data_IF_391094528579
#
_entry.id   IF_391094528579
#
_cell.length_a   1.000
_cell.length_b   1.000
_cell.length_c   1.000
_cell.angle_alpha   90.00
_cell.angle_beta   90.00
_cell.angle_gamma   90.00
#
_symmetry.space_group_name_H-M   'P 1'
#
loop_
_entity.id
_entity.type
_entity.pdbx_description
1 polymer ?
#
# COMPACT_ATOMS: atom_id res chain seq x y z
N UNK A 1 25.05 -3.24 15.53
CA UNK A 1 26.25 -3.33 14.81
C UNK A 1 27.87 -2.95 14.53
N UNK A 2 27.15 -1.50 13.68
CA UNK A 2 28.08 -0.87 13.54
C UNK A 2 29.23 0.09 14.97
N UNK A 3 28.35 0.32 15.90
CA UNK A 3 28.80 0.89 16.91
C UNK A 3 29.44 -0.25 17.53
N UNK A 4 29.11 -1.24 17.93
CA UNK A 4 30.25 -2.73 18.00
C UNK A 4 31.03 -2.68 17.10
N UNK A 5 31.21 -2.75 15.90
CA UNK A 5 32.47 -2.74 15.14
C UNK A 5 33.28 -1.22 15.48
N UNK A 6 32.63 -0.18 15.62
CA UNK A 6 33.61 0.68 16.14
C UNK A 6 34.23 0.87 17.33
N UNK A 7 34.18 0.24 18.31
CA UNK A 7 34.82 0.34 19.70
C UNK A 7 35.67 -1.31 19.67
N UNK A 8 35.48 -1.96 19.11
CA UNK A 8 36.42 -3.51 18.69
C UNK A 8 37.48 -3.12 19.33
N UNK A 9 38.42 -2.16 18.98
CA UNK A 9 39.53 -2.00 19.58
C UNK A 9 39.75 -1.85 20.88
N UNK A 10 39.03 -1.39 21.74
CA UNK A 10 38.81 -0.63 23.12
C UNK A 10 37.91 -2.02 23.80
N UNK A 11 36.87 -1.71 23.61
CA UNK A 11 35.85 -3.48 24.32
C UNK A 11 35.61 -4.25 23.10
N UNK A 12 36.81 -4.89 22.63
CA UNK A 12 36.17 -6.35 22.43
C UNK A 12 35.66 -7.47 22.67
N UNK A 13 35.35 -7.31 24.24
CA UNK A 13 34.53 -8.33 24.79
C UNK A 13 33.03 -7.85 24.29
N UNK A 14 32.56 -7.33 24.48
CA UNK A 14 31.74 -6.44 24.52
C UNK A 14 30.98 -6.09 23.19
N UNK A 15 31.99 -5.65 22.26
CA UNK A 15 31.73 -5.56 20.71
C UNK A 15 31.54 -7.22 19.87
N UNK A 16 32.10 -8.32 20.61
CA UNK A 16 32.48 -9.59 20.35
C UNK A 16 30.54 -10.18 20.76
N UNK A 17 30.25 -9.46 21.70
CA UNK A 17 28.83 -10.05 22.33
C UNK A 17 27.58 -9.43 21.34
N UNK A 18 27.76 -8.24 21.19
CA UNK A 18 26.98 -7.45 20.63
C UNK A 18 26.61 -8.30 19.02
N UNK A 19 27.73 -8.36 18.45
CA UNK A 19 28.12 -9.01 17.16
C UNK A 19 27.35 -10.11 16.83
N UNK A 20 27.91 -11.00 18.03
CA UNK A 20 27.01 -12.77 17.70
C UNK A 20 25.14 -12.23 17.97
N UNK A 21 24.98 -11.63 18.90
CA UNK A 21 23.49 -11.28 18.96
C UNK A 21 22.88 -10.82 17.67
N UNK A 22 23.79 -9.76 16.94
CA UNK A 22 23.53 -9.54 15.85
C UNK A 22 23.34 -10.24 14.57
N UNK A 23 24.08 -10.92 14.29
CA UNK A 23 24.73 -11.64 13.42
C UNK A 23 23.56 -12.80 13.60
N UNK A 24 22.83 -13.53 14.95
CA UNK A 24 21.69 -14.74 15.22
C UNK A 24 20.68 -13.95 15.29
N UNK A 25 20.24 -12.79 14.67
CA UNK A 25 18.76 -12.27 14.89
C UNK A 25 18.13 -11.51 13.55
N UNK A 26 19.44 -10.85 13.04
CA UNK A 26 19.28 -9.86 11.76
C UNK A 26 18.71 -10.87 10.96
N UNK A 27 18.94 -11.81 10.46
CA UNK A 27 18.64 -12.79 9.37
C UNK A 27 17.26 -12.89 9.44
N UNK A 28 16.43 -12.72 10.65
CA UNK A 28 15.10 -13.09 11.14
C UNK A 28 14.32 -12.44 10.33
N UNK A 29 15.50 -10.75 10.69
CA UNK A 29 14.26 -9.88 9.90
C UNK A 29 14.34 -9.45 8.64
N UNK A 30 15.50 -9.85 8.02
CA UNK A 30 15.81 -10.20 6.08
C UNK A 30 14.63 -11.37 5.95
N UNK A 31 14.19 -12.26 6.28
CA UNK A 31 13.62 -13.12 6.18
C UNK A 31 12.24 -12.64 5.78
N UNK A 32 11.70 -11.17 6.39
CA UNK A 32 10.87 -10.40 5.93
C UNK A 32 10.22 -10.16 4.69
N UNK A 33 11.35 -9.61 4.16
CA UNK A 33 11.77 -9.54 2.48
C UNK A 33 11.17 -11.20 1.63
N UNK A 34 11.05 -12.14 2.06
CA UNK A 34 10.69 -13.21 1.59
C UNK A 34 9.13 -13.51 1.71
N UNK A 35 8.53 -14.49 0.50
CA UNK A 35 9.30 -14.45 -1.16
C UNK A 35 9.37 -13.96 -2.17
N UNK A 36 9.08 -12.57 -2.15
CA UNK A 36 9.11 -11.75 -3.03
C UNK A 36 8.98 -10.30 -3.40
N UNK A 37 10.28 -10.16 -1.67
CA UNK A 37 10.81 -9.10 -1.81
C UNK A 37 9.84 -7.41 -1.35
N UNK A 38 8.71 -7.43 -0.85
CA UNK A 38 8.14 -6.59 -0.35
C UNK A 38 8.33 -6.66 1.16
N UNK A 39 7.70 -5.64 1.81
CA UNK A 39 7.97 -5.08 3.06
C UNK A 39 6.20 -4.88 3.66
N UNK A 40 5.95 -5.50 4.43
CA UNK A 40 4.27 -6.01 5.56
C UNK A 40 4.03 -4.69 5.99
N UNK A 41 5.25 -4.19 6.71
CA UNK A 41 4.34 -2.34 7.25
C UNK A 41 4.52 -1.40 5.86
N UNK A 42 5.10 -1.73 4.50
CA UNK A 42 4.98 -0.53 3.66
C UNK A 42 6.33 -0.12 3.05
N UNK A 43 6.28 0.66 2.37
CA UNK A 43 7.24 1.23 1.39
C UNK A 43 8.08 2.34 2.47
N UNK A 44 7.31 2.93 3.27
CA UNK A 44 8.80 3.52 3.93
C UNK A 44 9.27 3.09 5.21
N UNK A 45 8.60 1.78 5.91
CA UNK A 45 9.55 1.13 7.04
C UNK A 45 10.26 0.05 5.98
N UNK A 46 10.24 -0.30 4.40
CA UNK A 46 10.88 -1.41 3.91
C UNK A 46 12.36 0.00 3.25
N UNK A 47 12.23 1.04 2.91
CA UNK A 47 13.46 2.01 3.15
C UNK A 47 14.29 2.15 4.59
N UNK A 48 13.85 1.97 5.43
CA UNK A 48 14.50 2.10 6.76
C UNK A 48 15.26 0.91 6.99
N UNK A 49 14.19 -0.26 6.57
CA UNK A 49 15.12 -2.10 7.03
C UNK A 49 15.98 -1.91 5.92
N UNK A 50 15.72 -1.42 4.27
CA UNK A 50 16.62 -1.76 3.61
C UNK A 50 17.92 -1.01 3.73
N UNK A 51 18.12 0.16 4.38
CA UNK A 51 18.93 1.29 4.21
C UNK A 51 19.82 0.89 5.59
N UNK A 52 19.52 0.16 6.83
CA UNK A 52 20.16 -0.44 8.20
C UNK A 52 20.95 -1.69 7.76
N UNK A 53 20.10 -2.37 7.13
CA UNK A 53 20.66 -3.83 5.99
C UNK A 53 21.74 -3.56 5.40
N UNK A 54 21.78 -2.51 4.01
CA UNK A 54 23.44 -1.79 3.78
C UNK A 54 24.24 -1.34 4.70
N UNK A 55 23.84 -0.55 5.16
CA UNK A 55 25.01 -0.19 6.54
C UNK A 55 25.32 -0.92 7.06
N UNK A 56 25.23 -1.85 7.70
CA UNK A 56 25.31 -3.16 7.97
C UNK A 56 26.21 -4.25 7.66
N UNK A 57 25.98 -4.31 6.62
CA UNK A 57 26.74 -5.37 5.39
C UNK A 57 28.40 -4.39 4.79
N UNK A 58 28.21 -3.32 4.55
CA UNK A 58 29.30 -2.18 4.13
C UNK A 58 30.13 -2.17 5.79
N UNK A 59 29.62 -2.13 6.58
CA UNK A 59 30.08 -2.18 7.95
C UNK A 59 31.06 -3.37 8.09
N UNK A 60 30.83 -4.10 8.12
CA UNK A 60 31.22 -5.69 7.74
C UNK A 60 32.03 -6.15 7.01
N UNK A 61 32.06 -5.79 5.88
CA UNK A 61 32.64 -6.10 4.51
C UNK A 61 34.21 -5.16 4.66
N UNK A 62 34.11 -3.52 5.23
CA UNK A 62 34.67 -2.81 5.68
C UNK A 62 35.87 -3.41 7.17
N UNK A 63 35.18 -3.98 7.93
CA UNK A 63 36.16 -3.96 8.94
C UNK A 63 36.71 -5.56 9.28
N UNK A 64 35.86 -6.52 8.39
CA UNK A 64 36.21 -7.92 8.30
C UNK A 64 36.63 -8.89 6.73
N UNK A 65 36.08 -7.92 6.14
CA UNK A 65 36.50 -8.49 4.46
C UNK A 65 35.42 -9.17 3.90
N UNK A 66 34.15 -9.45 4.31
CA UNK A 66 32.81 -9.78 4.23
C UNK A 66 32.02 -9.57 5.25
N UNK A 67 30.63 -9.47 4.74
CA UNK A 67 29.67 -9.60 5.28
C UNK A 67 29.10 -10.97 5.70
N UNK A 68 29.56 -12.16 6.30
CA UNK A 68 28.90 -13.05 6.53
C UNK A 68 27.84 -14.22 5.74
N UNK A 69 27.63 -13.86 4.73
CA UNK A 69 26.51 -14.05 4.06
C UNK A 69 25.28 -13.57 4.37
N UNK A 70 25.39 -12.81 4.65
CA UNK A 70 23.91 -12.32 5.29
C UNK A 70 23.00 -11.95 4.36
N UNK A 71 22.89 -11.47 3.14
CA UNK A 71 22.13 -10.98 2.21
C UNK A 71 21.91 -11.94 1.15
N UNK A 72 22.27 -13.95 1.59
CA UNK A 72 21.52 -14.67 1.12
C UNK A 72 20.56 -14.88 0.91
N UNK A 73 19.77 -13.83 1.67
CA UNK A 73 18.28 -14.45 2.13
C UNK A 73 17.23 -14.19 0.93
N UNK A 74 16.42 -15.32 0.43
CA UNK A 74 15.37 -15.08 -0.42
C UNK A 74 14.58 -13.92 -0.47
N UNK A 75 14.71 -13.23 -1.97
CA UNK A 75 13.73 -12.13 -1.63
C UNK A 75 14.54 -10.25 -1.49
N UNK A 76 15.58 -10.70 -0.58
CA UNK A 76 16.50 -9.49 -0.72
C UNK A 76 17.47 -8.74 -2.20
N UNK A 77 17.77 -10.15 -2.43
CA UNK A 77 18.54 -9.29 -3.76
C UNK A 77 17.56 -9.19 -5.09
N UNK A 78 16.05 -8.54 -4.90
CA UNK A 78 15.27 -7.74 -5.30
C UNK A 78 14.18 -7.55 -4.35
N UNK A 79 14.96 -6.62 -3.45
CA UNK A 79 13.89 -6.07 -2.63
C UNK A 79 13.83 -4.38 -2.79
N UNK A 80 14.61 -4.06 -3.99
CA UNK A 80 14.67 -2.85 -4.59
C UNK A 80 13.92 -2.57 -5.57
N UNK A 81 13.13 -3.38 -6.14
CA UNK A 81 12.22 -3.29 -6.85
C UNK A 81 10.62 -3.06 -6.33
N UNK A 82 10.66 -3.52 -5.25
CA UNK A 82 9.40 -3.26 -4.46
C UNK A 82 8.86 -1.86 -4.58
N UNK A 83 9.48 -0.68 -3.82
CA UNK A 83 9.33 0.51 -3.82
C UNK A 83 9.10 1.28 -5.43
N UNK A 84 9.55 0.68 -6.26
CA UNK A 84 9.60 1.09 -7.73
C UNK A 84 7.74 0.52 -7.82
N UNK A 85 7.59 -0.35 -7.61
CA UNK A 85 6.18 -1.22 -7.96
C UNK A 85 4.95 -0.09 -6.81
N UNK A 86 5.48 0.29 -5.50
CA UNK A 86 4.67 1.27 -5.06
C UNK A 86 4.41 2.42 -5.15
N UNK A 87 5.35 3.14 -5.73
CA UNK A 87 5.21 4.36 -6.82
C UNK A 87 4.23 4.55 -7.78
N UNK A 88 3.66 5.55 -7.10
CA UNK A 88 2.20 5.78 -8.45
C UNK A 88 2.65 6.60 -9.42
N UNK A 89 1.67 6.80 -10.30
CA UNK A 89 1.78 7.66 -11.47
C UNK A 89 2.21 9.30 -11.11
N UNK A 90 1.58 10.17 -10.11
CA UNK A 90 2.36 11.10 -9.51
C UNK A 90 3.22 11.37 -8.57
N UNK A 91 3.90 9.99 -7.92
CA UNK A 91 5.10 9.99 -7.84
C UNK A 91 5.37 9.34 -6.06
N UNK A 92 4.21 9.73 -6.21
CA UNK A 92 3.54 9.29 -4.16
C UNK A 92 3.13 7.92 -4.62
N UNK A 93 3.45 7.19 -2.95
CA UNK A 93 3.61 5.75 -2.98
C UNK A 93 2.23 5.31 -2.89
N UNK A 94 1.92 4.17 -2.68
CA UNK A 94 1.09 3.65 -2.10
C UNK A 94 0.76 3.14 -0.37
N UNK A 95 0.74 4.32 0.04
CA UNK A 95 1.26 4.44 1.45
C UNK A 95 0.49 3.26 2.80
N UNK A 96 -0.08 2.05 2.77
CA UNK A 96 -0.17 1.44 3.14
C UNK A 96 0.13 1.38 4.64
N UNK A 97 -0.31 1.10 5.27
CA UNK A 97 0.23 0.96 7.14
C UNK A 97 -0.02 2.79 7.68
N UNK A 98 1.20 2.55 8.72
CA UNK A 98 1.80 3.78 9.03
C UNK A 98 2.77 4.69 7.89
N UNK A 99 2.50 4.33 6.74
CA UNK A 99 3.59 4.70 5.70
C UNK A 99 2.95 6.59 5.18
N UNK A 100 4.38 7.04 4.90
CA UNK A 100 4.27 8.10 4.39
C UNK A 100 3.72 8.00 2.40
N UNK A 101 2.90 9.19 2.26
CA UNK A 101 2.64 9.14 0.47
C UNK A 101 4.36 9.63 -0.24
N UNK A 102 5.28 10.47 0.43
CA UNK A 102 6.45 11.08 -0.22
C UNK A 102 7.19 10.16 -0.56
N UNK A 103 7.53 9.94 -1.67
CA UNK A 103 9.15 9.32 -2.65
C UNK A 103 9.55 10.38 -2.69
N UNK A 104 11.52 10.59 -1.77
CA UNK A 104 12.20 10.58 -1.64
C UNK A 104 13.10 9.94 -2.36
N UNK A 105 14.52 10.43 -2.53
CA UNK A 105 15.86 10.05 -2.62
C UNK A 105 16.04 9.43 -1.81
N UNK A 106 16.58 7.88 -1.95
CA UNK A 106 16.61 6.97 -1.31
C UNK A 106 18.18 6.40 -1.52
N UNK A 107 18.95 6.19 -1.24
CA UNK A 107 20.88 6.01 -0.97
C UNK A 107 20.68 4.28 -1.73
N UNK A 108 20.22 3.67 -0.88
CA UNK A 108 20.31 2.32 -0.45
C UNK A 108 19.92 1.94 -1.96
N UNK A 109 19.23 2.39 -3.06
CA UNK A 109 18.47 2.02 -4.04
C UNK A 109 20.23 1.95 -5.07
N UNK A 110 21.01 2.78 -4.96
CA UNK A 110 22.17 2.61 -5.66
C UNK A 110 23.22 1.48 -4.85
N UNK A 111 22.82 1.37 -3.67
CA UNK A 111 23.48 -0.06 -2.82
C UNK A 111 22.94 -1.34 -3.36
N UNK A 112 21.64 -1.23 -3.65
CA UNK A 112 21.03 -2.34 -4.20
C UNK A 112 20.96 -2.44 -5.59
N UNK A 113 21.16 -1.62 -5.97
CA UNK A 113 21.42 -1.64 -7.99
C UNK A 113 22.94 -2.17 -8.04
N UNK A 114 23.65 -2.26 -7.34
CA UNK A 114 25.38 -2.37 -7.56
C UNK A 114 25.24 -4.00 -6.96
N UNK A 115 24.98 -3.70 -5.96
CA UNK A 115 25.20 -5.00 -5.14
C UNK A 115 24.39 -6.43 -6.13
N UNK A 116 23.39 -6.28 -6.68
CA UNK A 116 22.24 -6.90 -7.17
C UNK A 116 22.20 -6.93 -8.66
N UNK A 117 22.59 -6.12 -8.95
CA UNK A 117 22.93 -5.91 -10.83
C UNK A 117 20.71 -5.51 -11.05
N UNK A 118 21.23 -4.50 -10.43
CA UNK A 118 19.47 -3.96 -10.25
C UNK A 118 19.31 -2.64 -10.84
N UNK A 119 19.65 -2.31 -12.30
CA UNK A 119 19.85 -1.01 -12.62
C UNK A 119 18.18 -0.02 -12.62
N UNK A 120 17.05 -0.66 -12.68
CA UNK A 120 15.95 0.04 -12.14
C UNK A 120 16.38 0.90 -11.30
N UNK A 121 16.96 0.43 -10.43
CA UNK A 121 17.20 0.76 -8.66
C UNK A 121 17.93 1.85 -9.06
N UNK A 122 19.53 1.76 -9.79
CA UNK A 122 20.04 3.26 -9.71
C UNK A 122 19.50 4.24 -10.66
N UNK A 123 18.16 4.05 -11.70
CA UNK A 123 17.60 4.61 -12.61
C UNK A 123 16.80 5.36 -11.62
N UNK A 124 16.40 5.24 -11.08
CA UNK A 124 15.22 5.52 -10.11
C UNK A 124 15.87 6.57 -8.83
N UNK A 125 16.52 6.06 -8.15
CA UNK A 125 17.46 7.27 -7.01
C UNK A 125 18.10 8.37 -8.14
N UNK A 126 18.69 8.34 -9.38
CA UNK A 126 18.78 9.42 -10.22
C UNK A 126 17.48 10.69 -10.48
N UNK A 127 16.18 9.41 -11.10
CA UNK A 127 15.46 10.43 -10.92
C UNK A 127 14.83 11.15 -9.63
N UNK A 128 14.56 10.80 -8.62
CA UNK A 128 14.64 11.40 -7.52
C UNK A 128 15.13 12.09 -7.11
N UNK A 129 16.71 12.06 -6.54
CA UNK A 129 18.00 12.97 -7.04
C UNK A 129 17.60 14.53 -7.59
N UNK A 130 16.94 14.05 -8.94
CA UNK A 130 16.80 15.43 -10.06
C UNK A 130 15.26 15.97 -9.72
N UNK A 131 14.44 15.64 -8.56
CA UNK A 131 12.85 15.98 -8.39
C UNK A 131 13.58 16.72 -6.86
N UNK A 132 14.09 16.39 -6.33
CA UNK A 132 14.68 17.13 -5.11
C UNK A 132 15.98 17.23 -4.82
N UNK A 133 16.62 18.71 -5.63
CA UNK A 133 18.14 18.76 -5.83
C UNK A 133 18.68 18.54 -4.43
N UNK A 134 17.80 19.37 -3.26
CA UNK A 134 18.21 19.67 -2.45
C UNK A 134 18.21 18.25 -0.92
N UNK A 135 17.78 17.01 -1.22
CA UNK A 135 17.25 15.69 -0.23
C UNK A 135 18.70 15.34 -0.48
N UNK A 136 19.86 15.57 -1.40
CA UNK A 136 20.85 14.23 -1.20
C UNK A 136 21.18 14.13 0.31
N UNK A 137 21.73 13.07 0.49
CA UNK A 137 22.58 12.91 1.64
C UNK A 137 23.69 12.36 1.69
N UNK A 138 24.93 12.21 2.93
CA UNK A 138 26.03 11.36 2.73
C UNK A 138 26.06 10.18 1.72
N UNK A 139 25.23 9.66 2.07
CA UNK A 139 25.16 7.83 1.67
C UNK A 139 24.72 8.00 -0.22
N UNK A 140 23.98 8.90 -0.21
CA UNK A 140 24.10 9.15 -1.65
C UNK A 140 25.11 9.33 -2.74
N UNK A 141 26.46 9.96 -1.94
CA UNK A 141 27.70 10.13 -2.23
C UNK A 141 28.52 9.15 -2.04
N UNK A 142 28.43 8.04 -0.80
CA UNK A 142 29.14 6.80 -0.78
C UNK A 142 28.86 6.30 -2.05
N UNK A 143 27.66 5.62 -1.99
CA UNK A 143 26.86 4.62 -2.74
C UNK A 143 26.65 4.96 -4.20
N UNK A 144 27.08 6.07 -4.29
CA UNK A 144 26.73 6.39 -5.74
C UNK A 144 26.84 5.97 -6.94
N UNK A 145 25.86 5.38 -7.91
CA UNK A 145 26.55 4.71 -9.27
C UNK A 145 26.25 5.35 -10.38
N UNK A 146 27.01 5.85 -11.47
CA UNK A 146 26.82 6.40 -12.82
C UNK A 146 25.25 5.61 -13.25
N UNK A 147 24.46 6.67 -14.43
CA UNK A 147 23.48 6.20 -14.79
C UNK A 147 23.57 5.08 -15.51
N UNK A 148 22.71 4.08 -15.45
CA UNK A 148 22.84 2.47 -16.00
C UNK A 148 22.24 3.17 -17.87
N UNK A 149 23.64 2.69 -18.58
CA UNK A 149 23.28 2.39 -20.34
C UNK A 149 22.11 2.00 -20.87
N UNK A 150 21.33 1.23 -20.03
CA UNK A 150 20.05 0.36 -20.41
C UNK A 150 19.55 0.23 -19.37
N UNK A 151 18.06 0.59 -19.21
CA UNK A 151 17.09 0.14 -18.33
C UNK A 151 15.91 -0.99 -18.96
N UNK A 152 16.03 -1.71 -17.88
CA UNK A 152 14.74 -3.15 -18.18
C UNK A 152 13.53 -2.35 -18.26
N UNK A 153 12.60 -3.25 -19.25
CA UNK A 153 11.29 -2.77 -18.34
C UNK A 153 10.89 -3.68 -17.82
N UNK A 154 10.00 -2.63 -16.22
CA UNK A 154 9.42 -3.93 -15.28
C UNK A 154 7.76 -4.09 -16.02
N UNK A 155 7.28 -5.13 -15.70
CA UNK A 155 5.89 -5.76 -15.78
C UNK A 155 5.01 -3.94 -15.39
N UNK A 156 3.71 -3.95 -15.81
CA UNK A 156 2.76 -3.26 -15.39
C UNK A 156 1.79 -3.57 -14.62
N UNK A 157 2.25 -4.77 -13.89
CA UNK A 157 1.27 -5.31 -12.85
C UNK A 157 2.12 -6.11 -12.62
N UNK A 158 2.15 -6.49 -10.73
CA UNK A 158 3.14 -6.91 -9.86
C UNK A 158 1.67 -7.47 -8.90
N UNK A 159 2.04 -8.82 -7.98
CA UNK A 159 1.58 -9.18 -6.78
C UNK A 159 2.91 -9.26 -6.00
N UNK A 160 2.47 -9.09 -5.19
CA UNK A 160 3.24 -9.73 -3.72
C UNK A 160 2.75 -10.14 -2.71
N UNK A 161 3.22 -11.54 -2.41
CA UNK A 161 2.05 -12.90 -1.70
C UNK A 161 2.63 -12.35 -0.44
N UNK A 162 4.02 -11.76 0.21
CA UNK A 162 4.34 -11.50 1.26
C UNK A 162 3.39 -10.68 2.06
N UNK A 163 3.30 -9.04 1.53
CA UNK A 163 2.22 -8.20 1.95
C UNK A 163 1.02 -8.33 1.77
N UNK A 164 0.43 -9.23 0.73
CA UNK A 164 -0.91 -9.34 -0.11
C UNK A 164 -0.80 -7.79 -0.78
N UNK A 165 -0.49 -7.68 -1.62
CA UNK A 165 -0.65 -6.01 -1.81
C UNK A 165 -0.26 -6.47 -3.89
N UNK A 166 -1.45 -6.20 -4.48
CA UNK A 166 -1.40 -5.78 -5.98
C UNK A 166 -1.05 -4.20 -6.43
N UNK A 167 -0.51 -3.84 -7.51
CA UNK A 167 0.02 -3.01 -8.01
C UNK A 167 0.02 -3.13 -9.22
N UNK A 168 -0.88 -2.09 -9.71
CA UNK A 168 -1.28 -2.21 -11.36
C UNK A 168 -1.44 -0.58 -11.68
N UNK A 169 -0.32 -0.40 -13.40
CA UNK A 169 -0.68 0.81 -14.18
C UNK A 169 -0.63 0.47 -15.27
N UNK A 170 -1.44 1.46 -16.46
CA UNK A 170 -1.50 1.07 -17.84
C UNK A 170 -0.14 1.74 -18.07
N UNK A 171 0.80 2.19 -17.75
CA UNK A 171 2.54 2.81 -18.53
C UNK A 171 3.27 2.50 -17.31
N UNK A 172 4.45 2.70 -17.58
CA UNK A 172 5.64 3.28 -16.95
C UNK A 172 6.15 4.61 -17.87
N UNK A 173 6.76 5.17 -16.78
CA UNK A 173 7.48 6.71 -17.23
C UNK A 173 5.92 7.65 -17.88
N UNK A 174 4.74 7.91 -17.19
CA UNK A 174 3.69 8.34 -18.34
C UNK A 174 2.81 8.86 -16.59
N UNK A 175 3.34 10.28 -16.74
CA UNK A 175 2.46 11.05 -15.06
C UNK A 175 0.91 10.73 -15.57
N UNK A 176 0.42 10.60 -16.34
CA UNK A 176 -1.12 10.82 -16.87
C UNK A 176 -1.66 9.38 -16.83
N UNK A 177 -0.53 7.98 -16.38
CA UNK A 177 -1.38 6.83 -16.38
C UNK A 177 -2.53 6.36 -15.03
N UNK A 178 -2.70 5.20 -15.68
CA UNK A 178 -3.73 4.98 -14.13
C UNK A 178 -3.02 4.23 -13.29
N UNK A 179 -2.81 4.35 -12.20
CA UNK A 179 -2.14 3.70 -11.17
C UNK A 179 -2.92 2.95 -9.73
N UNK A 180 -2.98 1.98 -9.64
CA UNK A 180 -3.98 1.22 -9.07
C UNK A 180 -2.95 0.41 -7.64
N UNK A 181 -2.91 1.02 -6.32
CA UNK A 181 -2.78 -0.02 -5.72
C UNK A 181 -3.89 -0.35 -4.71
N UNK A 182 -3.27 -2.23 -4.79
CA UNK A 182 -5.01 -2.76 -3.51
C UNK A 182 -4.13 -3.24 -2.39
N UNK A 183 -4.97 -3.76 -0.96
CA UNK A 183 -4.70 -4.51 -0.51
C UNK A 183 -5.10 -5.38 0.36
N UNK A 184 -4.69 -6.49 0.69
CA UNK A 184 -5.53 -7.74 1.59
C UNK A 184 -4.26 -7.94 2.33
N UNK A 185 -4.41 -8.93 3.31
CA UNK A 185 -3.12 -9.32 3.98
C UNK A 185 -3.77 -9.68 5.57
N UNK A 186 -3.41 -8.65 6.42
CA UNK A 186 -3.26 -8.79 8.64
C UNK A 186 -3.38 -7.80 8.71
N UNK A 187 -4.27 -7.40 9.96
CA UNK A 187 -4.33 -6.67 10.68
C UNK A 187 -3.39 -6.47 12.11
N UNK A 188 -2.91 -7.60 12.20
CA UNK A 188 -1.51 -8.05 13.04
C UNK A 188 -0.37 -7.86 12.72
N UNK A 189 -0.17 -7.28 11.23
CA UNK A 189 1.05 -6.92 11.45
C UNK A 189 1.91 -5.55 11.96
N UNK A 190 3.46 -5.55 11.58
CA UNK A 190 3.61 -4.12 12.40
C UNK A 190 3.37 -2.98 11.58
N UNK A 191 2.68 -2.02 12.83
CA UNK A 191 2.09 -0.94 11.96
C UNK A 191 0.68 -0.78 10.76
N UNK A 192 0.52 -2.24 11.16
CA UNK A 192 -1.14 -2.18 9.91
C UNK A 192 -1.59 -1.14 10.52
N UNK A 193 -3.18 -1.58 9.76
CA UNK A 193 -4.36 -1.08 9.96
C UNK A 193 -5.45 -1.55 9.53
N UNK A 194 -6.79 -1.06 10.20
CA UNK A 194 -8.03 -2.08 9.63
C UNK A 194 -8.11 -1.45 8.39
N UNK A 195 -7.54 -1.96 7.25
CA UNK A 195 -7.49 -1.22 5.74
C UNK A 195 -7.43 -2.35 4.57
N UNK A 196 -7.70 -3.84 5.18
CA UNK A 196 -8.05 -4.39 4.50
C UNK A 196 -9.20 -4.35 2.94
N UNK A 197 -8.50 -4.53 2.10
CA UNK A 197 -9.33 -4.49 0.91
C UNK A 197 -9.07 -2.56 0.22
N UNK A 198 -8.56 -1.91 0.71
CA UNK A 198 -8.21 -0.53 0.57
C UNK A 198 -7.68 -0.36 -0.60
N UNK A 199 -7.71 0.17 -1.46
CA UNK A 199 -6.96 0.93 -2.71
C UNK A 199 -6.88 2.09 -2.50
N UNK A 200 -5.49 2.63 -3.45
CA UNK A 200 -5.52 4.27 -3.92
C UNK A 200 -5.34 4.40 -5.67
N UNK A 201 -5.82 5.65 -6.21
CA UNK A 201 -5.77 5.10 -7.63
C UNK A 201 -5.05 6.61 -7.94
N UNK A 202 -4.35 6.54 -9.03
CA UNK A 202 -3.76 7.56 -9.90
C UNK A 202 -4.10 7.94 -11.07
N UNK A 203 -4.31 8.98 -11.90
CA UNK A 203 -5.27 9.09 -13.18
C UNK A 203 -4.82 10.34 -13.43
N UNK A 204 -4.27 11.09 -15.03
CA UNK A 204 -4.06 12.33 -15.58
C UNK A 204 -3.29 12.96 -14.33
N UNK A 205 -2.15 12.59 -14.11
CA UNK A 205 -1.09 13.94 -12.95
C UNK A 205 -2.33 13.56 -11.81
N UNK A 206 -3.07 12.93 -11.14
CA UNK A 206 -3.35 13.77 -9.75
C UNK A 206 -3.39 12.32 -9.11
N UNK A 207 -3.82 11.98 -7.62
CA UNK A 207 -3.92 11.17 -6.88
C UNK A 207 -5.22 11.29 -6.76
N UNK A 208 -6.52 10.50 -7.00
CA UNK A 208 -7.96 10.92 -6.84
C UNK A 208 -8.46 9.60 -5.64
N UNK A 209 -7.76 8.63 -5.19
CA UNK A 209 -8.38 7.93 -4.36
C UNK A 209 -6.85 8.15 -3.07
N UNK A 210 -6.78 8.17 -1.73
CA UNK A 210 -5.85 8.85 -1.11
C UNK A 210 -5.77 7.89 0.40
N UNK A 211 -5.12 7.48 0.95
CA UNK A 211 -5.08 6.74 1.71
C UNK A 211 -4.20 8.19 2.97
N UNK A 212 -4.67 7.69 4.08
CA UNK A 212 -4.33 8.74 5.33
C UNK A 212 -3.09 8.59 6.05
N UNK A 213 -2.40 7.24 5.72
CA UNK A 213 -1.55 7.07 6.70
C UNK A 213 -1.37 6.70 8.27
N UNK A 214 -0.90 6.96 8.84
CA UNK A 214 -0.98 6.74 10.37
C UNK A 214 -1.15 8.24 10.96
N UNK A 215 -1.24 8.28 12.38
CA UNK A 215 -1.60 9.28 13.00
C UNK A 215 -0.39 9.88 14.17
N UNK A 216 -0.24 10.56 14.92
CA UNK A 216 0.18 10.52 15.87
C UNK A 216 0.74 9.37 17.17
N UNK A 217 1.80 9.53 17.01
CA UNK A 217 2.34 7.80 17.82
C UNK A 217 2.41 8.76 19.43
N UNK A 218 2.02 9.15 19.90
CA UNK A 218 2.11 9.37 21.17
C UNK A 218 0.44 9.60 21.74
N UNK A 219 -0.39 9.16 20.46
CA UNK A 219 -1.63 9.38 20.97
C UNK A 219 -1.82 7.92 21.89
N UNK A 220 -2.64 8.08 23.26
CA UNK A 220 -3.06 7.03 23.92
C UNK A 220 -3.33 6.01 23.17
N UNK A 221 -2.65 4.48 23.85
CA UNK A 221 -3.26 3.31 23.61
C UNK A 221 -2.46 3.11 21.67
N UNK A 222 -1.88 4.24 21.14
CA UNK A 222 -1.57 3.60 19.63
C UNK A 222 -1.30 2.41 19.33
N UNK A 223 -0.35 1.86 20.39
CA UNK A 223 0.40 0.71 20.41
C UNK A 223 -0.13 -0.45 20.57
N UNK A 224 -1.24 -0.25 20.86
CA UNK A 224 -2.28 -1.45 21.52
C UNK A 224 -3.06 -2.07 20.57
N UNK A 225 -2.09 -3.21 19.17
CA UNK A 225 -2.95 -3.77 18.49
C UNK A 225 -3.91 -4.75 18.73
N UNK A 226 -3.99 -5.32 20.27
CA UNK A 226 -4.72 -6.12 19.68
C UNK A 226 -6.37 -6.38 19.67
N UNK A 227 -7.03 -7.52 19.72
CA UNK A 227 -8.56 -7.79 18.96
C UNK A 227 -9.33 -6.32 19.96
N UNK A 228 -9.24 -5.89 20.69
CA UNK A 228 -9.73 -4.93 20.79
C UNK A 228 -9.00 -3.74 21.84
N UNK A 229 -8.18 -3.60 21.20
CA UNK A 229 -7.37 -2.70 21.22
C UNK A 229 -7.22 -0.93 21.32
N UNK A 230 -6.52 -0.08 21.79
CA UNK A 230 -7.30 1.34 21.60
C UNK A 230 -6.81 1.71 20.30
N UNK A 231 -5.57 1.25 19.69
CA UNK A 231 -5.09 1.68 18.47
C UNK A 231 -6.69 1.80 17.39
N UNK A 232 -7.48 0.68 17.66
CA UNK A 232 -8.72 0.47 16.75
C UNK A 232 -9.91 1.68 16.64
N UNK A 233 -9.89 2.89 17.56
CA UNK A 233 -10.43 4.03 18.40
C UNK A 233 -9.94 5.14 17.16
N UNK A 234 -8.81 5.24 16.93
CA UNK A 234 -8.40 6.20 16.02
C UNK A 234 -8.83 5.74 14.76
N UNK A 235 -9.80 7.23 14.09
CA UNK A 235 -9.94 7.19 12.90
C UNK A 235 -9.02 6.97 11.60
N UNK A 236 -8.20 7.35 11.02
CA UNK A 236 -6.90 6.85 10.53
C UNK A 236 -6.77 5.62 10.37
N UNK A 237 -6.84 4.89 11.66
CA UNK A 237 -5.88 3.27 12.05
C UNK A 237 -7.14 2.59 11.38
N UNK A 238 -8.32 3.08 11.42
CA UNK A 238 -9.97 1.43 11.36
C UNK A 238 -9.98 2.46 9.52
N UNK A 239 -11.45 0.78 9.23
CA UNK A 239 -12.13 0.48 8.30
C UNK A 239 -12.61 2.00 7.63
N UNK A 240 -13.14 2.70 9.16
CA UNK A 240 -13.39 4.07 8.77
C UNK A 240 -12.99 5.29 7.53
N UNK A 241 -11.81 5.38 7.91
CA UNK A 241 -10.73 5.93 6.82
C UNK A 241 -10.31 5.51 5.53
N UNK A 242 -10.20 4.50 5.56
CA UNK A 242 -9.69 3.65 4.20
C UNK A 242 -10.81 3.48 3.44
N UNK A 243 -10.34 3.23 2.12
CA UNK A 243 -11.25 3.09 0.68
C UNK A 243 -11.48 1.67 0.84
N UNK A 244 -12.30 1.13 1.68
CA UNK A 244 -12.64 -0.06 2.02
C UNK A 244 -14.28 -0.25 2.61
N UNK A 245 -14.50 -1.14 2.87
CA UNK A 245 -16.35 -1.35 3.18
C UNK A 245 -15.93 -1.74 4.75
N UNK A 246 -17.28 -0.27 5.13
CA UNK A 246 -17.60 -0.75 6.36
C UNK A 246 -19.41 -1.50 6.06
N UNK A 247 -19.24 -2.75 7.38
CA UNK A 247 -20.59 -3.44 7.02
C UNK A 247 -21.63 -3.11 9.12
N UNK A 248 -22.98 -2.54 8.38
CA UNK A 248 -23.60 -2.54 10.06
C UNK A 248 -22.94 -1.11 10.58
N UNK A 249 -21.90 -0.63 10.29
CA UNK A 249 -21.25 0.05 11.04
C UNK A 249 -19.99 -0.53 11.96
N UNK A 250 -20.19 -1.37 11.83
CA UNK A 250 -18.81 -2.60 12.65
C UNK A 250 -17.15 -1.80 11.69
N UNK A 251 -16.50 -2.49 12.96
CA UNK A 251 -14.77 -2.49 12.09
C UNK A 251 -14.36 -3.69 11.79
N UNK A 252 -13.45 -3.78 11.19
CA UNK A 252 -13.35 -5.40 10.62
C UNK A 252 -12.28 -6.18 11.84
N UNK A 253 -12.38 -7.15 11.52
CA UNK A 253 -11.66 -7.84 12.62
C UNK A 253 -10.23 -7.71 12.70
N UNK A 254 -9.81 -7.04 13.81
CA UNK A 254 -8.45 -7.09 13.69
C UNK A 254 -7.29 -8.15 14.00
N UNK A 255 -7.98 -9.30 13.85
CA UNK A 255 -7.29 -10.68 14.09
C UNK A 255 -7.65 -10.81 12.91
N UNK A 256 -7.76 -10.46 11.79
CA UNK A 256 -8.28 -11.33 10.52
C UNK A 256 -7.00 -11.29 9.89
N UNK A 257 -6.66 -12.26 8.69
CA UNK A 257 -6.01 -12.52 7.84
C UNK A 257 -6.83 -13.07 6.53
N UNK A 258 -6.52 -12.07 5.72
CA UNK A 258 -7.13 -12.30 4.06
C UNK A 258 -5.75 -12.41 3.40
N UNK A 259 -6.05 -12.75 1.59
CA UNK A 259 -5.24 -12.84 0.97
C UNK A 259 -6.15 -12.87 -0.34
N UNK A 260 -5.55 -12.12 -1.29
CA UNK A 260 -5.55 -12.17 -3.07
C UNK A 260 -5.58 -13.51 -3.27
N UNK A 261 -6.90 -13.91 -3.94
CA UNK A 261 -7.09 -14.90 -3.96
C UNK A 261 -7.16 -15.69 -5.65
N UNK A 262 -7.11 -14.56 -6.06
CA UNK A 262 -7.14 -14.47 -7.72
C UNK A 262 -6.27 -13.30 -8.32
N UNK A 263 -5.92 -13.29 -9.39
CA UNK A 263 -5.38 -12.28 -10.19
C UNK A 263 -4.97 -12.80 -11.44
N UNK A 264 -4.40 -11.65 -12.34
CA UNK A 264 -4.01 -11.82 -13.46
C UNK A 264 -3.36 -10.69 -13.17
N UNK A 265 -2.03 -10.86 -14.04
CA UNK A 265 -0.66 -9.96 -14.53
C UNK A 265 -0.73 -9.48 -15.80
N UNK A 266 -1.75 -9.81 -16.25
CA UNK A 266 -1.78 -9.82 -17.61
C UNK A 266 -1.74 -7.57 -18.22
N UNK A 267 -0.73 -7.42 -18.76
CA UNK A 267 -0.49 -6.01 -20.07
C UNK A 267 -2.15 -5.27 -20.44
N UNK A 268 -3.15 -6.47 -20.61
CA UNK A 268 -4.46 -5.63 -21.24
C UNK A 268 -5.34 -5.86 -20.01
N UNK A 269 -5.23 -6.27 -18.61
CA UNK A 269 -6.51 -6.44 -18.01
C UNK A 269 -6.39 -6.68 -16.75
N UNK A 270 -5.17 -6.13 -16.31
CA UNK A 270 -4.93 -6.76 -14.84
C UNK A 270 -6.06 -6.84 -13.70
N UNK A 271 -5.60 -7.79 -13.07
CA UNK A 271 -7.20 -7.63 -11.65
C UNK A 271 -6.72 -8.56 -10.71
N UNK A 272 -7.13 -8.04 -9.50
CA UNK A 272 -6.70 -8.93 -7.98
C UNK A 272 -8.38 -9.12 -7.68
N UNK A 273 -8.46 -10.37 -6.96
CA UNK A 273 -9.70 -10.40 -6.03
C UNK A 273 -9.03 -10.86 -4.73
N UNK A 274 -9.42 -10.44 -3.80
CA UNK A 274 -8.98 -10.15 -2.40
C UNK A 274 -10.59 -11.32 -1.61
N UNK A 275 -9.83 -12.47 -1.40
CA UNK A 275 -11.00 -12.74 -0.08
C UNK A 275 -10.97 -12.31 1.39
N UNK A 276 -12.12 -11.05 1.82
CA UNK A 276 -12.09 -10.46 2.97
C UNK A 276 -12.92 -11.30 3.54
N UNK A 277 -13.46 -12.15 3.77
CA UNK A 277 -14.31 -12.91 4.73
C UNK A 277 -14.12 -12.85 5.86
N UNK A 278 -12.61 -12.97 6.02
CA UNK A 278 -12.23 -13.06 7.73
C UNK A 278 -12.25 -11.98 8.65
N UNK A 279 -11.85 -10.59 7.71
CA UNK A 279 -12.08 -9.39 7.99
C UNK A 279 -13.60 -8.93 8.37
N UNK A 280 -14.65 -9.35 8.15
CA UNK A 280 -16.04 -8.86 7.99
C UNK A 280 -16.94 -10.47 8.45
N UNK A 281 -16.01 -11.05 8.99
CA UNK A 281 -16.80 -12.30 9.76
C UNK A 281 -18.16 -12.10 11.09
N UNK A 282 -18.28 -11.34 11.29
CA UNK A 282 -19.03 -10.41 12.31
C UNK A 282 -20.66 -10.79 11.62
N UNK A 283 -20.77 -10.09 10.18
CA UNK A 283 -21.88 -9.56 9.37
C UNK A 283 -22.25 -10.78 8.31
N UNK A 284 -20.88 -10.89 7.69
CA UNK A 284 -20.96 -11.51 6.17
C UNK A 284 -20.49 -12.86 6.83
N UNK A 285 -20.88 -13.75 5.73
CA UNK A 285 -20.26 -15.47 5.90
C UNK A 285 -19.53 -15.27 4.45
N UNK A 286 -19.53 -14.48 3.73
CA UNK A 286 -18.51 -14.49 2.75
C UNK A 286 -18.31 -12.99 1.77
N UNK A 287 -17.36 -12.45 1.39
CA UNK A 287 -17.07 -11.19 1.32
C UNK A 287 -15.94 -11.03 0.13
N UNK A 288 -15.79 -11.06 -0.91
CA UNK A 288 -14.93 -10.97 -1.82
C UNK A 288 -15.23 -9.49 -2.78
N UNK A 289 -13.64 -9.26 -2.68
CA UNK A 289 -13.41 -7.78 -3.67
C UNK A 289 -12.45 -7.93 -4.13
N UNK A 290 -12.74 -7.57 -5.88
CA UNK A 290 -12.29 -7.68 -6.81
C UNK A 290 -11.95 -5.93 -7.11
N UNK A 291 -10.81 -5.98 -7.89
CA UNK A 291 -10.40 -4.48 -8.34
C UNK A 291 -9.55 -5.16 -9.68
N UNK A 292 -10.36 -4.13 -10.56
CA UNK A 292 -9.42 -4.37 -12.29
C UNK A 292 -9.46 -3.06 -12.51
N UNK A 293 -7.99 -2.84 -13.68
CA UNK A 293 -7.29 -1.76 -13.79
C UNK A 293 -7.90 -2.37 -15.75
N UNK A 294 -8.50 -1.05 -16.21
CA UNK A 294 -9.29 -1.16 -17.42
C UNK A 294 -8.45 -0.05 -18.10
N UNK A 295 -7.51 -0.53 -18.93
CA UNK A 295 -6.64 -0.17 -20.05
C UNK A 295 -6.01 1.24 -19.79
N UNK A 296 -6.18 2.10 -20.18
CA UNK A 296 -5.59 3.92 -19.36
C UNK A 296 -6.91 4.47 -19.24
N UNK A 297 -8.19 3.93 -18.54
CA UNK A 297 -9.04 4.77 -18.69
C UNK A 297 -10.07 4.99 -17.52
N UNK A 298 -9.60 3.80 -16.26
CA UNK A 298 -9.81 3.67 -15.33
C UNK A 298 -9.80 2.57 -14.56
N UNK A 299 -10.52 2.54 -13.50
CA UNK A 299 -10.45 1.28 -12.17
C UNK A 299 -12.07 1.03 -12.35
N UNK A 300 -12.05 -0.37 -12.59
CA UNK A 300 -13.56 -0.86 -11.26
C UNK A 300 -13.48 -1.58 -10.45
N UNK A 301 -13.96 -1.14 -9.15
CA UNK A 301 -13.98 -2.20 -7.42
C UNK A 301 -15.31 -2.86 -7.81
N UNK A 302 -15.43 -3.61 -7.55
CA UNK A 302 -16.50 -4.71 -7.30
C UNK A 302 -16.34 -5.81 -5.86
N UNK A 303 -17.05 -5.60 -5.40
CA UNK A 303 -17.74 -6.42 -3.67
C UNK A 303 -18.72 -7.58 -4.29
N UNK A 304 -18.96 -8.82 -3.76
CA UNK A 304 -19.57 -9.73 -3.64
C UNK A 304 -19.73 -10.41 -2.06
N UNK A 305 -21.04 -9.88 -1.52
CA UNK A 305 -21.41 -9.88 -0.18
C UNK A 305 -22.35 -11.18 0.24
N UNK A 306 -22.56 -12.24 0.85
CA UNK A 306 -22.71 -12.79 1.20
C UNK A 306 -23.28 -13.20 2.79
N UNK A 307 -24.18 -12.52 3.30
CA UNK A 307 -24.31 -12.01 4.56
C UNK A 307 -24.96 -12.94 5.29
N UNK A 308 -24.49 -13.37 6.54
CA UNK A 308 -24.87 -14.12 7.62
C UNK A 308 -26.49 -13.87 7.58
N UNK A 309 -26.97 -15.41 8.23
CA UNK A 309 -28.25 -15.24 8.50
C UNK A 309 -28.85 -14.50 9.62
N UNK A 310 -27.78 -14.58 10.55
CA UNK A 310 -27.97 -13.91 12.18
C UNK A 310 -27.87 -12.51 12.38
N UNK A 311 -27.35 -12.29 11.16
CA UNK A 311 -26.74 -10.66 11.18
C UNK A 311 -27.75 -9.73 11.44
N UNK A 312 -27.79 -8.74 12.63
CA UNK A 312 -28.62 -7.80 12.86
C UNK A 312 -28.52 -6.73 11.81
N UNK A 313 -28.51 -6.69 10.39
CA UNK A 313 -28.63 -6.02 9.78
C UNK A 313 -27.82 -6.18 8.28
N UNK A 314 -28.20 -5.18 7.13
CA UNK A 314 -27.61 -5.78 5.52
C UNK A 314 -26.91 -4.28 5.24
N UNK A 315 -26.42 -3.59 6.21
CA UNK A 315 -25.85 -2.20 5.57
C UNK A 315 -24.57 -2.14 5.35
N UNK A 316 -24.68 -1.84 3.98
CA UNK A 316 -23.10 -1.66 3.84
C UNK A 316 -22.74 -0.37 3.13
N UNK A 317 -21.77 0.33 3.42
CA UNK A 317 -20.68 1.09 3.06
C UNK A 317 -19.58 1.25 2.62
N UNK A 318 -19.73 1.68 1.03
CA UNK A 318 -18.79 1.84 0.11
C UNK A 318 -18.16 3.30 0.15
N UNK A 319 -17.13 3.49 0.44
CA UNK A 319 -16.10 5.02 0.68
C UNK A 319 -15.14 4.85 0.06
N UNK A 320 -14.43 6.10 -0.46
CA UNK A 320 -13.21 6.45 -1.24
C UNK A 320 -13.01 8.07 -0.55
N UNK A 321 -11.74 8.20 0.02
CA UNK A 321 -10.99 9.37 0.95
C UNK A 321 -10.52 9.91 -0.68
N UNK A 322 -10.91 11.46 -0.78
CA UNK A 322 -9.69 12.01 -1.84
C UNK A 322 -10.12 13.53 -1.24
N UNK A 323 -8.87 14.20 -1.75
CA UNK A 323 -9.15 16.10 -1.34
C UNK A 323 -9.24 16.68 -2.49
N UNK A 324 -9.96 15.52 -4.09
CA UNK A 324 -10.67 16.25 -4.91
C UNK A 324 -12.31 16.90 -4.24
N UNK A 325 -12.59 17.94 -5.17
CA UNK A 325 -14.13 18.90 -5.08
C UNK A 325 -14.84 17.92 -5.63
N UNK A 326 -16.30 17.25 -4.88
CA UNK A 326 -16.92 16.73 -5.42
C UNK A 326 -18.29 17.24 -5.85
N UNK A 327 -18.65 16.64 -7.24
CA UNK A 327 -19.90 17.26 -7.86
C UNK A 327 -21.12 15.97 -7.85
N UNK A 328 -22.09 15.69 -6.84
CA UNK A 328 -22.70 14.81 -6.88
C UNK A 328 -24.24 14.76 -8.06
N UNK A 329 -24.27 13.74 -8.79
CA UNK A 329 -25.42 13.36 -9.97
C UNK A 329 -26.06 12.25 -9.64
N UNK A 330 -26.53 12.00 -8.12
CA UNK A 330 -27.48 10.91 -8.17
C UNK A 330 -26.74 9.39 -8.23
N UNK A 331 -26.33 8.35 -8.91
CA UNK A 331 -25.60 7.41 -9.29
C UNK A 331 -24.05 7.83 -10.08
N UNK A 332 -24.00 8.61 -10.27
CA UNK A 332 -23.00 9.58 -10.62
C UNK A 332 -22.08 10.70 -9.88
N UNK A 333 -20.50 10.61 -9.81
CA UNK A 333 -20.02 11.64 -9.10
C UNK A 333 -19.21 12.82 -9.92
N UNK A 334 -18.41 13.47 -9.73
CA UNK A 334 -17.51 14.27 -10.48
C UNK A 334 -16.73 14.50 -9.69
N UNK A 335 -15.20 13.98 -9.49
CA UNK A 335 -14.01 14.55 -8.85
C UNK A 335 -13.31 15.71 -9.68
N UNK A 336 -13.04 16.89 -9.36
CA UNK A 336 -12.07 17.57 -10.02
C UNK A 336 -11.10 18.38 -8.71
N UNK A 337 -9.99 18.15 -9.57
CA UNK A 337 -8.61 18.61 -8.72
C UNK A 337 -7.63 18.80 -9.62
N UNK A 338 -6.51 19.84 -9.86
CA UNK A 338 -6.24 21.05 -10.46
C UNK A 338 -5.93 20.74 -12.13
N UNK A 339 -7.43 21.20 -12.25
CA UNK A 339 -8.25 21.51 -13.57
C UNK A 339 -8.34 20.26 -13.64
N UNK A 340 -8.29 19.07 -13.82
CA UNK A 340 -8.46 17.87 -14.18
C UNK A 340 -9.67 16.91 -13.59
N UNK A 341 -10.77 16.06 -14.38
CA UNK A 341 -11.80 15.54 -13.82
C UNK A 341 -11.74 13.86 -13.92
N UNK A 342 -11.88 13.48 -12.67
CA UNK A 342 -12.09 12.04 -12.46
C UNK A 342 -13.73 11.57 -12.78
N UNK A 343 -14.35 10.73 -13.23
CA UNK A 343 -15.57 10.29 -12.87
C UNK A 343 -15.86 9.23 -11.95
N UNK A 344 -17.03 8.99 -11.31
CA UNK A 344 -17.55 7.62 -10.45
C UNK A 344 -18.60 7.57 -10.65
N UNK A 345 -19.05 6.52 -11.12
CA UNK A 345 -20.40 5.36 -11.51
C UNK A 345 -20.26 4.75 -10.23
N UNK A 346 -21.75 4.56 -9.67
CA UNK A 346 -22.32 3.22 -8.81
C UNK A 346 -23.08 2.54 -10.66
N UNK A 347 -22.17 0.90 -10.63
CA UNK A 347 -22.99 0.32 -11.71
C UNK A 347 -23.92 -0.78 -10.64
N UNK A 348 -23.63 -1.01 -9.83
CA UNK A 348 -24.48 -2.12 -8.89
C UNK A 348 -24.36 -1.40 -7.49
N UNK A 349 -25.46 -1.57 -6.44
CA UNK A 349 -26.65 -1.88 -6.60
C UNK A 349 -27.48 -0.68 -7.45
N UNK A 350 -28.77 -0.76 -8.25
CA UNK A 350 -29.65 0.10 -9.08
C UNK A 350 -30.11 0.60 -8.10
N UNK A 351 -30.03 2.03 -8.27
CA UNK A 351 -30.79 3.11 -7.80
C UNK A 351 -29.93 3.65 -6.16
N UNK A 352 -28.91 3.27 -5.96
CA UNK A 352 -28.21 3.42 -5.21
C UNK A 352 -27.36 5.07 -5.56
N UNK A 353 -27.69 5.99 -4.49
CA UNK A 353 -26.56 7.28 -4.74
C UNK A 353 -25.61 7.50 -4.07
N UNK A 354 -24.39 8.17 -4.42
CA UNK A 354 -23.64 8.74 -4.19
C UNK A 354 -23.82 9.62 -2.85
N UNK A 355 -23.21 10.51 -1.94
CA UNK A 355 -23.36 11.07 -0.97
C UNK A 355 -21.65 11.72 -0.61
N UNK A 356 -21.36 12.63 0.09
CA UNK A 356 -20.11 13.08 0.54
C UNK A 356 -20.22 13.00 2.31
N UNK A 357 -19.39 12.61 2.61
CA UNK A 357 -19.33 13.12 4.27
C UNK A 357 -17.85 13.62 4.26
N UNK A 358 -17.91 13.93 5.76
CA UNK A 358 -16.43 15.03 6.23
C UNK A 358 -15.47 13.55 7.02
N UNK A 359 -14.31 13.63 6.59
CA UNK A 359 -13.88 12.76 7.74
C UNK A 359 -12.98 13.56 8.79
N UNK A 360 -13.56 14.65 9.10
CA UNK A 360 -12.67 15.76 10.20
C UNK A 360 -12.78 14.91 11.41
N UNK A 361 -12.02 14.93 12.17
CA UNK A 361 -11.61 14.49 13.67
C UNK A 361 -11.09 15.58 14.40
N UNK A 362 -11.68 15.59 16.00
CA UNK A 362 -11.04 16.27 16.34
C UNK A 362 -10.03 15.92 17.34
N UNK A 363 -9.00 17.36 17.99
CA UNK A 363 -8.29 16.78 18.68
C UNK A 363 -8.50 15.52 19.87
N UNK A 364 -7.54 14.81 19.90
CA UNK A 364 -6.07 14.85 19.70
C UNK A 364 -5.70 14.24 18.60
N UNK A 365 -6.62 13.83 17.91
CA UNK A 365 -6.62 13.09 16.12
C UNK A 365 -6.01 14.51 15.28
N UNK A 366 -5.78 13.92 13.92
CA UNK A 366 -5.36 14.54 13.06
C UNK A 366 -6.62 15.12 12.51
N UNK A 367 -6.24 16.77 12.38
CA UNK A 367 -8.24 16.82 11.86
C UNK A 367 -8.72 16.61 10.58
N UNK A 368 -7.70 15.85 9.61
CA UNK A 368 -7.84 15.71 8.36
C UNK A 368 -8.47 16.83 7.27
N UNK A 369 -7.64 18.11 7.30
CA UNK A 369 -8.23 19.54 7.00
C UNK A 369 -8.22 19.06 5.42
N UNK A 370 -8.94 19.38 4.86
CA UNK A 370 -9.25 19.69 2.54
C UNK A 370 -9.50 18.47 2.39
N UNK A 371 -9.96 17.42 3.14
CA UNK A 371 -10.17 16.26 2.92
C UNK A 371 -11.94 15.63 2.80
N UNK A 372 -12.69 14.79 1.61
CA UNK A 372 -13.47 14.27 1.82
C UNK A 372 -13.49 13.11 1.60
N UNK A 373 -14.90 12.45 1.77
CA UNK A 373 -14.94 11.13 1.51
C UNK A 373 -16.24 11.12 0.89
N UNK A 374 -15.91 10.37 -0.44
CA UNK A 374 -17.17 9.68 -1.30
C UNK A 374 -17.35 8.72 -1.17
N UNK A 375 -19.30 8.75 -0.63
CA UNK A 375 -20.28 7.34 -0.02
C UNK A 375 -20.99 6.98 -0.36
N UNK A 376 -20.91 5.72 -0.76
CA UNK A 376 -22.33 4.93 -1.34
C UNK A 376 -22.93 3.99 0.04
N UNK A 377 -24.30 4.09 0.29
CA UNK A 377 -24.54 3.39 1.64
C UNK A 377 -25.75 3.03 0.65
N UNK A 378 -26.29 0.90 0.98
CA UNK A 378 -26.76 0.89 0.83
C UNK A 378 -27.64 -0.17 2.13
N UNK A 379 -28.44 -0.64 2.09
CA UNK A 379 -29.68 -1.24 2.78
C UNK A 379 -29.96 -2.60 1.84
N UNK A 380 -29.84 -3.79 2.18
CA UNK A 380 -30.94 -5.08 1.44
C UNK A 380 -31.32 -6.18 2.02
N UNK A 381 -31.95 -6.22 1.71
CA UNK A 381 -33.29 -7.27 2.32
C UNK A 381 -32.53 -8.61 2.05
N UNK A 382 -32.13 -8.78 0.96
CA UNK A 382 -31.57 -10.09 0.53
C UNK A 382 -30.73 -11.18 1.31
N UNK A 383 -30.15 -12.28 0.37
CA UNK A 383 -28.94 -12.83 1.03
C UNK A 383 -28.21 -12.25 0.47
N UNK A 384 -27.76 -12.22 -0.63
CA UNK A 384 -26.32 -11.41 -1.23
C UNK A 384 -26.11 -10.20 -1.53
N UNK A 385 -25.64 -9.29 -1.78
CA UNK A 385 -25.36 -7.81 -2.11
C UNK A 385 -24.04 -7.57 -3.03
N UNK A 386 -24.11 -7.12 -4.26
CA UNK A 386 -23.28 -6.56 -5.16
C UNK A 386 -23.04 -4.94 -4.90
N UNK A 387 -22.26 -5.18 -4.95
CA UNK A 387 -21.46 -3.23 -5.07
C UNK A 387 -21.10 -3.27 -6.46
N UNK A 388 -20.93 -2.32 -6.99
CA UNK A 388 -19.64 -2.21 -7.85
C UNK A 388 -20.23 -0.53 -8.54
N UNK A 389 -18.49 0.04 -8.22
CA UNK A 389 -18.28 1.31 -8.62
C UNK A 389 -16.79 1.51 -9.85
N UNK A 390 -17.38 2.06 -10.91
CA UNK A 390 -16.28 2.16 -11.56
C UNK A 390 -16.21 3.82 -11.44
N UNK A 391 -14.28 4.06 -11.69
CA UNK A 391 -13.67 5.33 -11.70
C UNK A 391 -13.36 5.67 -12.98
N UNK A 392 -13.38 6.45 -13.68
CA UNK A 392 -12.86 7.04 -14.72
C UNK A 392 -12.57 7.93 -15.32
N UNK A 393 -11.33 8.17 -16.41
CA UNK A 393 -11.28 9.50 -16.98
C UNK A 393 -12.04 9.70 -18.52
N UNK A 394 -12.78 8.54 -19.28
CA UNK A 394 -13.12 8.82 -20.20
C UNK A 394 -14.17 7.75 -20.13
N UNK A 395 -15.79 7.89 -20.78
CA UNK A 395 -16.82 7.59 -20.93
C UNK A 395 -16.45 6.18 -21.38
N UNK A 396 -16.90 4.82 -21.07
CA UNK A 396 -17.16 3.86 -22.03
C UNK A 396 -18.30 2.88 -21.41
N UNK A 397 -18.55 1.93 -22.21
CA UNK A 397 -19.41 0.76 -22.12
C UNK A 397 -18.72 -0.37 -21.39
N UNK A 398 -19.34 -1.12 -20.25
CA UNK A 398 -18.74 -2.49 -19.81
C UNK A 398 -20.22 -3.00 -19.44
N UNK A 399 -19.99 -4.29 -19.36
CA UNK A 399 -20.90 -5.17 -18.94
C UNK A 399 -20.48 -5.50 -17.08
N UNK A 400 -20.91 -5.83 -16.33
CA UNK A 400 -20.68 -6.38 -14.97
C UNK A 400 -20.99 -7.84 -15.04
N UNK A 401 -19.84 -8.60 -14.67
CA UNK A 401 -19.76 -10.08 -14.62
C UNK A 401 -19.73 -10.06 -12.57
N UNK A 402 -19.90 -11.33 -12.69
CA UNK A 402 -19.60 -12.03 -11.15
C UNK A 402 -17.79 -12.32 -11.01
N UNK A 403 -17.44 -11.56 -9.91
CA UNK A 403 -16.05 -11.99 -9.59
C UNK A 403 -15.46 -13.51 -10.27
N UNK A 404 -16.31 -14.63 -9.97
CA UNK A 404 -15.82 -16.19 -10.34
C UNK A 404 -15.42 -16.03 -12.01
N UNK A 405 -16.03 -15.40 -12.90
CA UNK A 405 -16.21 -14.80 -13.98
C UNK A 405 -14.76 -14.45 -14.28
N UNK A 406 -14.46 -13.55 -13.58
CA UNK A 406 -12.69 -12.58 -13.95
C UNK A 406 -11.46 -13.57 -14.42
#
# INVERSE_FOLDING_TARGET
MIGALAIADEEPGLAAAILRTVMDNLPLALHGFAPDWAWEAGPHYWEYTALYSALTGDALTTALGTDLGLFGCSGFDRAGLFPLHCCGATGEYFNYADAETASAAKPVLFWLGERFALPNCIAENHRLLRLEANAANPFDLLWYQPAPPAIPALPTAARFGGSEVFLGRSAWNDPESVFLGFKAGSGQRDHAHLDLGSFVMDALAVRWAVDLGGDDYDLPGYWDSGAQGGRWKYYRLNNWSHNTLVLNGHLQDAMAETMISRNSLSNSSPFAIADLSAAYSRDARSLHRGVALLENRGVLMQDEITWRADSNGRTVRWQMMTDAEITLAGAEATLTKNGKCLRARILSPRGARFAVASPQQEAPQNPNPGLRQLVMEHSEGGAKTQIAVLLFTQPFEMELRELESW
#
